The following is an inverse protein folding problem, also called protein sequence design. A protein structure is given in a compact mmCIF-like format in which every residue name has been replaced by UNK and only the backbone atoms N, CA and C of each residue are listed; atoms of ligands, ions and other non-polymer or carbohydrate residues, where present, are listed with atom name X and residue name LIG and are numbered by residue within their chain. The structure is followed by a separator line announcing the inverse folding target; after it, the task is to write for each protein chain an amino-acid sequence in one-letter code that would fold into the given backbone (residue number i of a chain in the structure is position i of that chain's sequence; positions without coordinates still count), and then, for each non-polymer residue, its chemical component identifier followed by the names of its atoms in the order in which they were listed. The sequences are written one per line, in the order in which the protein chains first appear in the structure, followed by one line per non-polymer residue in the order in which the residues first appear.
data_IF_861230146501
#
_entry.id   IF_861230146501
#
_cell.length_a   1.000
_cell.length_b   1.000
_cell.length_c   1.000
_cell.angle_alpha   90.00
_cell.angle_beta   90.00
_cell.angle_gamma   90.00
#
_symmetry.space_group_name_H-M   'P 1'
#
loop_
_entity.id
_entity.type
_entity.pdbx_description
1 polymer ?
#
# COMPACT_ATOMS: atom_id res chain seq x y z
N UNK A 1 -33.60 -31.27 -21.05
CA UNK A 1 -32.92 -30.89 -21.05
C UNK A 1 -32.52 -30.33 -20.83
N UNK A 2 -33.06 -30.32 -20.68
CA UNK A 2 -32.69 -29.70 -20.13
C UNK A 2 -32.57 -29.45 -20.54
N UNK A 3 -31.84 -28.80 -19.95
CA UNK A 3 -31.76 -28.36 -19.95
C UNK A 3 -30.75 -27.64 -19.66
N UNK A 4 -31.31 -28.21 -19.38
CA UNK A 4 -30.58 -27.73 -19.16
C UNK A 4 -30.43 -27.49 -19.77
N UNK A 5 -30.80 -27.31 -19.14
CA UNK A 5 -30.21 -26.90 -18.74
C UNK A 5 -29.66 -26.49 -18.15
N UNK A 6 -29.60 -26.89 -18.01
CA UNK A 6 -29.32 -26.59 -17.84
C UNK A 6 -29.06 -25.96 -17.60
N UNK A 7 -29.12 -26.06 -17.47
CA UNK A 7 -29.31 -25.94 -16.96
C UNK A 7 -28.90 -25.53 -17.00
N UNK A 8 -28.87 -26.03 -16.44
CA UNK A 8 -28.38 -25.44 -16.79
C UNK A 8 -28.18 -25.23 -16.68
N UNK A 9 -28.51 -25.23 -16.01
CA UNK A 9 -27.52 -24.98 -16.25
C UNK A 9 -27.54 -23.84 -16.05
N UNK A 10 -27.76 -24.75 -15.88
CA UNK A 10 -27.13 -24.04 -15.27
C UNK A 10 -26.96 -23.27 -15.48
N UNK A 11 -26.63 -23.42 -15.48
CA UNK A 11 -26.07 -22.78 -14.94
C UNK A 11 -26.31 -21.89 -14.77
N UNK A 12 -26.10 -22.17 -14.70
CA UNK A 12 -25.77 -21.67 -14.65
C UNK A 12 -26.02 -20.41 -14.47
N UNK A 13 -26.09 -20.97 -13.75
CA UNK A 13 -25.96 -20.11 -13.63
C UNK A 13 -25.98 -19.54 -13.14
N UNK A 14 -26.19 -20.08 -13.04
CA UNK A 14 -25.88 -19.05 -12.93
C UNK A 14 -25.77 -18.74 -12.18
N UNK A 15 -26.28 -18.57 -12.12
CA UNK A 15 -25.99 -17.84 -11.39
C UNK A 15 -25.80 -16.94 -11.10
N UNK A 16 -25.68 -17.31 -10.77
CA UNK A 16 -24.68 -16.80 -10.89
C UNK A 16 -24.54 -15.50 -10.53
N UNK A 17 -24.61 -16.33 -10.55
CA UNK A 17 -23.82 -14.98 -10.36
C UNK A 17 -23.94 -14.19 -10.39
N UNK A 18 -23.82 -14.32 -10.12
CA UNK A 18 -23.54 -13.42 -10.48
C UNK A 18 -24.17 -12.27 -9.86
N UNK A 19 -23.52 -12.32 -9.41
CA UNK A 19 -23.68 -11.20 -8.89
C UNK A 19 -23.04 -10.22 -8.84
N UNK A 20 -23.36 -10.09 -8.40
CA UNK A 20 -22.95 -9.42 -8.07
C UNK A 20 -21.69 -8.82 -8.53
N UNK A 21 -21.65 -9.32 -9.12
CA UNK A 21 -20.62 -9.47 -9.68
C UNK A 21 -19.95 -8.87 -10.47
N UNK A 22 -20.12 -7.67 -10.75
CA UNK A 22 -19.41 -6.83 -11.75
C UNK A 22 -18.55 -6.29 -10.57
N UNK A 23 -18.94 -5.95 -9.31
CA UNK A 23 -17.98 -5.27 -8.64
C UNK A 23 -16.81 -6.64 -8.58
N UNK A 24 -16.71 -7.40 -8.22
CA UNK A 24 -16.09 -8.82 -8.03
C UNK A 24 -14.94 -8.78 -9.09
N UNK A 25 -15.90 -8.91 -10.62
CA UNK A 25 -15.35 -8.97 -11.73
C UNK A 25 -14.23 -7.99 -11.70
N UNK A 26 -13.97 -6.84 -11.29
CA UNK A 26 -13.29 -5.11 -11.43
C UNK A 26 -12.24 -5.62 -10.73
N UNK A 27 -11.02 -5.57 -11.01
CA UNK A 27 -9.85 -5.58 -9.82
C UNK A 27 -9.41 -4.27 -9.42
N UNK A 28 -9.15 -3.95 -8.33
CA UNK A 28 -9.54 -2.81 -7.66
C UNK A 28 -7.57 -2.32 -7.70
N UNK A 29 -7.17 -1.17 -8.06
CA UNK A 29 -5.73 -0.12 -8.19
C UNK A 29 -5.80 -0.28 -6.67
N UNK A 30 -4.55 -0.73 -6.46
CA UNK A 30 -3.80 -1.13 -5.20
C UNK A 30 -3.77 0.77 -4.96
N UNK A 31 -3.21 0.79 -3.46
CA UNK A 31 -2.45 1.74 -2.67
C UNK A 31 -1.09 1.41 -2.82
N UNK A 32 -0.41 1.85 -3.08
CA UNK A 32 1.16 2.05 -2.64
C UNK A 32 2.03 3.65 -2.87
N UNK A 33 3.66 2.85 -2.25
CA UNK A 33 4.78 3.77 -2.26
C UNK A 33 5.24 3.27 -3.27
N UNK A 34 5.46 4.34 -4.04
CA UNK A 34 6.73 4.09 -5.29
C UNK A 34 8.17 4.66 -4.60
N UNK A 35 8.87 3.97 -4.60
CA UNK A 35 10.55 4.78 -3.89
C UNK A 35 11.39 5.28 -5.72
N UNK A 36 11.54 6.66 -5.44
CA UNK A 36 12.00 7.18 -6.40
C UNK A 36 13.21 8.13 -6.30
N UNK A 37 14.06 7.60 -4.89
CA UNK A 37 15.58 7.49 -4.51
C UNK A 37 15.48 7.06 -3.75
N UNK A 38 17.04 6.75 -3.43
CA UNK A 38 17.22 6.27 -2.24
C UNK A 38 18.28 4.65 -3.20
N UNK A 39 18.81 3.72 -2.25
CA UNK A 39 18.96 2.50 -2.61
C UNK A 39 17.97 1.57 -2.67
N UNK A 40 18.12 1.06 -4.00
CA UNK A 40 17.00 -0.05 -4.37
C UNK A 40 16.07 0.31 -5.61
N UNK A 41 16.06 1.91 -6.19
CA UNK A 41 15.06 2.75 -6.18
C UNK A 41 15.58 2.52 -8.29
N UNK A 42 14.01 2.70 -8.66
CA UNK A 42 12.85 2.75 -8.47
C UNK A 42 12.35 1.20 -8.32
N UNK A 43 11.33 1.25 -7.19
CA UNK A 43 10.66 -0.04 -7.14
C UNK A 43 8.99 0.83 -6.52
N UNK A 44 8.03 -0.08 -6.35
CA UNK A 44 6.96 0.04 -5.79
C UNK A 44 6.71 -0.83 -4.80
N UNK A 45 6.09 -0.52 -3.53
CA UNK A 45 5.54 -0.95 -2.69
C UNK A 45 3.84 -1.26 -2.44
N UNK A 46 3.10 -2.46 -2.55
CA UNK A 46 1.78 -2.38 -2.35
C UNK A 46 1.53 -2.63 -0.71
N UNK A 47 0.87 -1.36 -0.64
CA UNK A 47 0.40 -1.51 0.50
C UNK A 47 -1.34 -2.11 0.75
N UNK A 48 -1.00 -3.35 1.19
CA UNK A 48 -1.91 -3.88 1.63
C UNK A 48 -2.06 -4.59 2.86
N UNK A 49 -0.99 -4.53 3.81
CA UNK A 49 -1.70 -4.62 5.48
C UNK A 49 -2.14 -3.43 5.97
N UNK A 50 -2.60 -3.78 6.98
CA UNK A 50 -3.15 -2.54 8.20
C UNK A 50 -1.88 -1.76 8.68
N UNK A 51 -1.13 -2.27 9.01
CA UNK A 51 0.44 -1.67 9.33
C UNK A 51 1.43 -2.17 8.36
N UNK A 52 2.07 -1.16 7.93
CA UNK A 52 3.48 -1.25 7.33
C UNK A 52 4.52 -0.89 8.29
N UNK A 53 5.47 -1.65 8.41
CA UNK A 53 6.85 -1.06 9.02
C UNK A 53 7.64 -0.99 8.12
N UNK A 54 8.44 -0.04 8.00
CA UNK A 54 9.57 0.55 7.04
C UNK A 54 10.52 0.68 7.97
N UNK A 55 12.01 -0.06 7.85
CA UNK A 55 12.88 0.22 8.29
C UNK A 55 14.28 -0.62 8.22
N UNK A 56 15.27 -0.50 8.42
CA UNK A 56 16.63 -1.05 7.73
C UNK A 56 16.47 -2.56 8.66
N UNK A 57 15.63 -3.04 9.61
CA UNK A 57 15.64 -4.21 10.06
C UNK A 57 15.14 -5.20 9.32
N UNK A 58 15.47 -6.45 8.89
CA UNK A 58 15.15 -7.47 7.91
C UNK A 58 13.64 -7.97 8.95
N UNK A 59 13.14 -7.80 10.10
CA UNK A 59 11.94 -7.59 10.46
C UNK A 59 10.53 -6.80 9.97
N UNK A 60 11.80 -5.74 8.77
CA UNK A 60 10.23 -4.78 9.34
C UNK A 60 9.83 -5.20 7.62
N UNK A 61 8.66 -4.86 7.67
CA UNK A 61 7.49 -5.54 6.41
C UNK A 61 8.29 -4.85 5.25
N UNK A 62 8.69 -3.61 5.02
CA UNK A 62 9.41 -2.76 3.87
C UNK A 62 10.79 -2.92 4.58
N UNK A 63 12.13 -3.55 4.15
CA UNK A 63 13.49 -3.45 4.80
C UNK A 63 14.09 -2.65 3.24
N UNK A 64 15.02 -1.65 3.86
CA UNK A 64 15.73 -0.73 3.18
C UNK A 64 17.01 -0.66 3.54
N UNK A 65 17.74 -0.89 3.39
CA UNK A 65 19.38 -1.23 3.35
C UNK A 65 20.00 0.36 3.23
N UNK A 66 20.01 0.97 4.49
CA UNK A 66 20.32 2.34 3.96
C UNK A 66 21.07 2.81 5.39
N UNK A 67 21.94 3.73 5.44
CA UNK A 67 22.58 3.76 6.84
C UNK A 67 21.40 5.12 7.34
N UNK A 68 20.99 6.02 6.20
CA UNK A 68 19.96 6.65 6.82
C UNK A 68 18.29 6.38 7.42
N UNK A 69 18.49 5.05 7.28
CA UNK A 69 17.19 4.47 7.82
C UNK A 69 17.13 3.76 9.39
N UNK A 70 16.39 4.16 9.94
CA UNK A 70 16.76 3.49 11.31
C UNK A 70 15.76 2.04 11.40
N UNK A 71 16.10 1.27 12.45
CA UNK A 71 15.93 -0.19 12.20
C UNK A 71 14.07 -1.08 12.13
N UNK A 72 13.73 0.68 13.04
CA UNK A 72 12.39 0.67 12.77
C UNK A 72 12.17 2.29 12.65
N UNK A 73 11.57 2.96 11.31
CA UNK A 73 11.82 3.79 10.76
C UNK A 73 10.61 4.54 10.86
N UNK A 74 9.29 3.67 10.30
CA UNK A 74 8.04 4.48 10.29
C UNK A 74 6.96 3.51 10.28
N UNK A 75 6.40 3.44 10.26
CA UNK A 75 4.68 2.76 9.99
C UNK A 75 3.50 3.45 9.06
N UNK A 76 3.57 2.97 8.04
CA UNK A 76 2.09 3.35 7.65
C UNK A 76 1.05 1.98 8.13
N UNK A 77 -0.27 3.19 8.67
CA UNK A 77 -1.36 2.20 9.07
C UNK A 77 -2.53 2.60 8.22
N UNK A 78 -3.45 2.20 8.03
CA UNK A 78 -4.71 1.81 7.18
C UNK A 78 -5.53 2.13 8.24
N UNK A 79 -6.97 2.95 7.68
CA UNK A 79 -7.84 3.57 8.35
C UNK A 79 -9.30 3.81 7.70
N UNK A 80 -10.00 2.54 7.39
CA UNK A 80 -10.97 2.77 6.30
C UNK A 80 -9.95 2.70 4.67
N UNK A 81 -10.53 3.90 3.82
CA UNK A 81 -10.08 4.27 2.91
C UNK A 81 -8.54 5.23 3.00
N UNK A 82 -8.16 5.64 4.22
CA UNK A 82 -6.91 6.41 5.09
C UNK A 82 -5.55 5.53 4.66
N UNK A 83 -4.71 6.24 4.74
CA UNK A 83 -3.56 5.63 4.95
C UNK A 83 -2.86 7.06 5.71
N UNK A 84 -2.44 6.92 6.94
CA UNK A 84 -1.13 7.48 7.66
C UNK A 84 0.05 6.77 7.91
N UNK A 85 0.70 7.87 7.89
CA UNK A 85 2.51 7.50 8.11
C UNK A 85 2.76 8.23 9.82
N UNK A 86 3.38 7.30 10.60
CA UNK A 86 3.48 7.93 11.78
C UNK A 86 5.48 7.17 11.94
N UNK A 87 6.10 8.63 12.31
CA UNK A 87 7.39 8.29 12.31
C UNK A 87 7.91 7.39 14.05
N UNK A 88 8.43 6.30 14.13
CA UNK A 88 8.69 5.26 15.42
C UNK A 88 9.93 5.96 16.07
N UNK A 89 9.96 6.96 15.93
CA UNK A 89 11.11 7.61 17.12
C UNK A 89 12.82 7.43 15.99
N UNK A 90 12.58 8.03 15.23
CA UNK A 90 13.57 7.27 14.51
C UNK A 90 14.83 8.43 14.31
N UNK A 91 15.83 8.51 13.76
CA UNK A 91 16.74 9.14 14.17
C UNK A 91 16.74 10.39 13.47
N UNK A 92 16.63 10.25 11.92
CA UNK A 92 16.70 11.10 11.20
C UNK A 92 15.12 12.11 10.77
N UNK A 93 14.06 10.85 11.56
CA UNK A 93 12.74 11.53 11.21
C UNK A 93 11.98 11.07 10.00
N UNK A 94 10.91 11.57 9.51
CA UNK A 94 10.38 11.33 8.28
C UNK A 94 9.84 12.75 7.77
N UNK A 95 9.63 13.01 6.47
CA UNK A 95 9.41 14.93 5.63
C UNK A 95 8.62 14.28 4.90
N UNK A 96 7.41 14.61 5.26
CA UNK A 96 6.11 14.78 4.03
C UNK A 96 6.33 16.30 3.07
N UNK A 97 6.40 15.67 2.27
CA UNK A 97 6.53 17.10 0.88
C UNK A 97 7.35 18.03 1.27
N UNK A 98 8.85 17.67 1.86
CA UNK A 98 9.77 18.58 2.55
C UNK A 98 9.83 19.09 3.91
N UNK A 99 8.63 18.54 4.31
CA UNK A 99 8.31 19.64 6.09
C UNK A 99 8.38 18.25 6.96
N UNK A 100 9.40 18.00 7.97
CA UNK A 100 9.06 17.27 8.92
C UNK A 100 8.19 17.03 9.87
N UNK A 101 7.55 16.21 9.77
CA UNK A 101 6.70 15.23 10.41
C UNK A 101 6.20 14.37 11.15
N UNK A 102 5.84 14.27 12.78
CA UNK A 102 5.72 13.15 13.36
C UNK A 102 4.87 11.86 12.87
N UNK A 103 3.74 12.41 12.37
CA UNK A 103 2.46 11.79 11.76
C UNK A 103 1.78 12.55 10.80
N UNK A 104 1.11 11.89 9.76
CA UNK A 104 0.49 12.48 8.81
C UNK A 104 -0.81 11.53 7.94
N UNK A 105 -1.59 12.31 7.49
CA UNK A 105 -2.42 11.33 6.11
C UNK A 105 -1.46 11.41 4.87
N UNK A 106 -1.60 10.44 4.21
CA UNK A 106 -1.23 10.61 3.05
C UNK A 106 -2.21 10.58 2.05
N UNK A 107 -1.77 11.52 1.09
CA UNK A 107 -2.39 11.67 -0.53
C UNK A 107 -2.22 11.15 -1.60
N UNK A 108 -2.85 11.20 -2.37
CA UNK A 108 -2.12 11.28 -3.55
C UNK A 108 -1.17 12.34 -4.27
N UNK A 109 -0.04 11.48 -4.55
CA UNK A 109 1.32 12.73 -4.94
C UNK A 109 2.32 13.03 -3.95
N UNK A 110 1.38 12.60 -2.77
CA UNK A 110 2.60 13.18 -1.23
C UNK A 110 4.06 12.51 -1.66
N UNK A 111 5.18 13.36 -0.86
CA UNK A 111 6.03 13.08 -1.37
C UNK A 111 6.53 12.29 0.24
N UNK A 112 7.30 10.99 0.36
CA UNK A 112 7.49 10.77 1.76
C UNK A 112 8.56 10.46 1.88
N UNK A 113 9.76 11.47 2.59
CA UNK A 113 11.07 10.90 2.91
C UNK A 113 11.36 9.96 3.93
N UNK A 114 12.24 9.38 3.79
CA UNK A 114 12.72 8.58 5.64
C UNK A 114 14.41 8.82 5.33
N UNK A 115 15.05 9.37 5.74
CA UNK A 115 16.47 9.46 5.93
C UNK A 115 16.81 9.78 4.15
N UNK A 116 17.25 9.31 3.85
CA UNK A 116 18.05 9.31 2.21
C UNK A 116 16.86 8.63 1.18
N UNK A 117 16.03 8.34 1.22
CA UNK A 117 15.02 7.33 0.63
C UNK A 117 13.52 8.28 1.12
N UNK A 118 13.15 8.42 -0.69
CA UNK A 118 11.71 8.98 -1.02
C UNK A 118 10.52 8.16 -1.84
N UNK A 119 9.76 8.11 -1.63
CA UNK A 119 8.81 7.60 -1.75
C UNK A 119 7.70 8.41 -2.56
N UNK A 120 7.03 8.39 -3.03
CA UNK A 120 5.82 9.25 -3.82
C UNK A 120 4.42 8.28 -3.35
N UNK A 121 3.37 8.65 -2.45
CA UNK A 121 2.00 7.46 -2.65
C UNK A 121 1.45 8.25 -3.53
N UNK A 122 0.27 6.78 -3.99
CA UNK A 122 -0.55 6.39 -5.28
C UNK A 122 -1.63 6.30 -4.32
N UNK A 123 -2.42 6.96 -4.77
CA UNK A 123 -3.94 6.24 -3.78
C UNK A 123 -4.19 4.89 -4.70
N UNK A 124 -4.91 4.03 -4.41
CA UNK A 124 -5.97 3.19 -5.06
C UNK A 124 -7.36 3.42 -5.08
N UNK A 125 -8.02 2.29 -6.11
CA UNK A 125 -9.41 2.68 -6.22
C UNK A 125 -10.41 1.75 -5.13
#
# INVERSE_FOLDING_TARGET
MGKPDDLSDGPTTVGEMPLATSAIARPKKPFLLEQVAGPGAPRAFTLELDETVFGRSLQANISIESGGISRKHAVVRRAGPEFSVTDLNSANGIYLNGVKTHSAILREGDTLQMGDVVFVFHEGA
#
